data_IF_314480752474
#
_entry.id   IF_314480752474
#
_cell.length_a   1.000
_cell.length_b   1.000
_cell.length_c   1.000
_cell.angle_alpha   90.00
_cell.angle_beta   90.00
_cell.angle_gamma   90.00
#
_symmetry.space_group_name_H-M   'P 1'
#
loop_
_entity.id
_entity.type
_entity.pdbx_description
1 polymer ?
#
# COMPACT_ATOMS: atom_id res chain seq x y z
N UNK A 1 -15.79 13.22 -7.27
CA UNK A 1 -15.01 11.72 -7.09
C UNK A 1 -14.43 11.21 -8.39
N UNK A 2 -13.28 10.94 -8.72
CA UNK A 2 -12.19 10.65 -10.05
C UNK A 2 -11.99 8.93 -9.54
N UNK A 3 -12.48 8.53 -10.37
CA UNK A 3 -12.10 6.51 -10.58
C UNK A 3 -11.48 6.74 -11.98
N UNK A 4 -10.30 5.88 -11.55
CA UNK A 4 -9.18 5.21 -13.02
C UNK A 4 -9.03 4.16 -12.52
N UNK A 5 -9.15 2.93 -13.77
CA UNK A 5 -8.83 1.95 -13.85
C UNK A 5 -8.00 1.43 -14.76
N UNK A 6 -6.56 0.91 -13.69
CA UNK A 6 -5.31 0.70 -14.53
C UNK A 6 -4.25 0.28 -13.48
N UNK A 7 -2.70 0.32 -14.29
CA UNK A 7 -1.69 -0.14 -13.18
C UNK A 7 -1.54 1.44 -12.22
N UNK A 8 -1.93 1.20 -11.22
CA UNK A 8 -1.65 2.34 -9.93
C UNK A 8 -0.58 3.28 -10.73
N UNK A 9 0.61 2.91 -10.41
CA UNK A 9 1.69 3.23 -11.06
C UNK A 9 2.02 4.03 -11.97
N UNK A 10 1.13 3.95 -13.28
CA UNK A 10 0.80 4.78 -14.07
C UNK A 10 -0.29 5.62 -13.99
N UNK A 11 -1.35 5.37 -13.39
CA UNK A 11 -2.36 5.94 -13.02
C UNK A 11 -1.17 7.54 -12.33
N UNK A 12 -1.08 7.16 -10.97
CA UNK A 12 -0.84 8.13 -10.11
C UNK A 12 0.58 9.01 -10.65
N UNK A 13 1.08 8.78 -12.58
CA UNK A 13 2.14 9.87 -12.59
C UNK A 13 1.11 10.92 -13.13
N UNK A 14 -0.32 10.97 -13.19
CA UNK A 14 -0.89 12.11 -13.80
C UNK A 14 -1.81 12.89 -12.37
N UNK A 15 -1.18 12.35 -11.11
CA UNK A 15 -1.92 12.80 -9.83
C UNK A 15 -0.54 13.95 -9.80
N UNK A 16 -0.99 15.37 -9.69
CA UNK A 16 -0.36 16.35 -9.16
C UNK A 16 0.50 16.05 -7.81
N UNK A 17 1.36 16.61 -7.54
CA UNK A 17 2.34 16.67 -7.02
C UNK A 17 1.51 17.37 -5.93
N UNK A 18 1.84 16.75 -4.13
CA UNK A 18 1.10 17.26 -3.13
C UNK A 18 -0.24 18.00 -2.81
N UNK A 19 -0.96 16.53 -3.57
CA UNK A 19 -2.29 16.84 -3.95
C UNK A 19 -3.52 15.97 -3.10
N UNK A 20 -2.83 14.99 -2.10
CA UNK A 20 -3.46 13.46 -1.79
C UNK A 20 -3.55 14.20 -0.12
N UNK A 21 -4.81 13.78 0.37
CA UNK A 21 -4.76 14.03 2.18
C UNK A 21 -4.84 12.61 2.48
N UNK A 22 -4.61 11.49 2.28
CA UNK A 22 -4.83 10.20 2.34
C UNK A 22 -4.77 9.77 1.39
N UNK A 23 -3.69 8.59 1.33
CA UNK A 23 -3.66 7.25 1.33
C UNK A 23 -3.56 5.87 1.91
N UNK A 24 -4.88 5.40 1.32
CA UNK A 24 -5.44 3.75 2.14
C UNK A 24 -5.58 2.77 1.15
N UNK A 25 -4.76 1.89 1.41
CA UNK A 25 -4.26 0.77 0.05
C UNK A 25 -3.93 -0.48 1.26
N UNK A 26 -4.93 -1.52 -0.33
CA UNK A 26 -4.52 -2.88 0.27
C UNK A 26 -3.65 -3.40 -0.95
N UNK A 27 -2.29 -3.41 -0.31
CA UNK A 27 -1.38 -3.72 -1.90
C UNK A 27 -1.65 -5.62 -2.25
N UNK A 28 -1.38 -5.60 -3.28
CA UNK A 28 -1.10 -6.95 -3.56
C UNK A 28 0.13 -7.54 -3.31
N UNK A 29 0.04 -8.61 -2.49
CA UNK A 29 1.04 -9.47 -1.28
C UNK A 29 1.61 -10.34 -2.23
N UNK A 30 1.46 -10.85 -3.39
CA UNK A 30 1.83 -12.29 -4.46
C UNK A 30 1.72 -13.44 -3.53
N UNK A 31 0.98 -13.48 -2.69
CA UNK A 31 0.82 -14.58 -2.26
C UNK A 31 -0.32 -15.07 -2.47
N UNK A 32 -1.21 -14.98 -3.31
CA UNK A 32 -2.07 -15.74 -4.43
C UNK A 32 -1.51 -16.05 -5.69
N UNK A 33 -2.56 -17.02 -6.16
CA UNK A 33 -2.51 -17.33 -7.59
C UNK A 33 -2.70 -16.82 -8.66
N UNK A 34 -3.73 -15.43 -8.24
CA UNK A 34 -4.25 -14.47 -9.09
C UNK A 34 -3.16 -13.84 -10.09
N UNK A 35 -3.52 -13.45 -11.29
CA UNK A 35 -2.75 -12.55 -11.84
C UNK A 35 -2.63 -11.13 -11.51
N UNK A 36 -3.82 -10.45 -10.82
CA UNK A 36 -3.45 -8.87 -10.47
C UNK A 36 -2.83 -8.93 -8.99
N UNK A 37 -2.52 -9.93 -8.15
CA UNK A 37 -1.57 -10.24 -7.30
C UNK A 37 -0.19 -10.33 -7.06
N UNK A 38 0.32 -9.77 -8.38
CA UNK A 38 1.67 -9.93 -8.04
C UNK A 38 2.15 -8.38 -7.28
N UNK A 39 3.58 -8.85 -6.87
CA UNK A 39 3.88 -7.89 -5.91
C UNK A 39 4.11 -6.47 -6.61
N UNK A 40 3.56 -5.45 -5.64
CA UNK A 40 4.45 -4.29 -6.36
C UNK A 40 5.94 -4.07 -5.93
N UNK A 41 6.34 -3.22 -6.85
CA UNK A 41 7.36 -2.30 -7.02
C UNK A 41 7.54 -1.74 -6.15
N UNK A 42 8.16 -1.71 -4.76
CA UNK A 42 7.98 -0.71 -3.34
C UNK A 42 8.64 0.47 -3.63
N UNK A 43 10.18 0.31 -4.00
CA UNK A 43 10.54 1.52 -4.80
C UNK A 43 9.78 2.41 -5.58
N UNK A 44 9.31 1.81 -6.37
CA UNK A 44 8.21 2.78 -7.70
C UNK A 44 7.24 3.39 -6.53
N UNK A 45 6.17 2.77 -5.98
CA UNK A 45 5.22 3.01 -5.37
C UNK A 45 5.81 4.25 -4.25
N UNK A 46 6.70 3.92 -3.60
CA UNK A 46 7.04 5.16 -2.04
C UNK A 46 7.60 6.43 -3.24
N UNK A 47 8.21 6.53 -4.41
CA UNK A 47 8.22 7.81 -5.19
C UNK A 47 7.08 8.16 -5.90
N UNK A 48 6.09 7.76 -6.14
CA UNK A 48 4.89 8.16 -6.67
C UNK A 48 4.12 8.44 -5.13
N UNK A 49 4.19 7.56 -4.10
CA UNK A 49 3.52 7.94 -2.74
C UNK A 49 4.18 9.10 -2.24
N UNK A 50 5.29 9.27 -2.23
CA UNK A 50 5.98 10.96 -1.60
C UNK A 50 6.06 11.93 -2.20
N UNK A 51 5.96 11.83 -3.27
CA UNK A 51 5.51 12.52 -4.53
C UNK A 51 3.73 13.31 -4.30
N UNK A 52 3.22 12.49 -4.43
CA UNK A 52 1.81 13.31 -4.17
C UNK A 52 1.47 13.53 -2.71
N UNK A 53 1.62 12.78 -2.36
CA UNK A 53 0.84 12.75 -1.04
C UNK A 53 1.42 14.60 -0.06
N UNK A 54 0.18 15.16 0.54
CA UNK A 54 0.37 16.36 1.09
C UNK A 54 1.48 15.95 2.26
N UNK A 55 2.20 16.83 3.05
CA UNK A 55 2.96 16.75 4.27
C UNK A 55 2.09 16.65 5.46
N UNK A 56 3.09 15.64 6.12
CA UNK A 56 1.72 15.54 7.31
C UNK A 56 0.65 14.86 7.03
N UNK A 57 0.47 14.26 6.12
CA UNK A 57 -0.75 13.52 5.47
C UNK A 57 -0.32 11.93 5.56
N UNK A 58 -1.61 11.29 6.27
CA UNK A 58 -1.19 10.17 6.26
C UNK A 58 -1.41 9.09 5.48
N UNK A 59 -0.44 7.71 5.94
CA UNK A 59 -0.50 6.40 4.26
C UNK A 59 -0.85 5.18 5.65
N UNK A 60 -1.81 4.76 5.31
CA UNK A 60 -2.35 3.26 5.38
C UNK A 60 -2.02 2.52 5.40
N UNK A 61 -1.38 1.52 4.83
CA UNK A 61 -1.37 0.19 4.32
C UNK A 61 -1.69 -1.10 4.77
N UNK A 62 -2.38 -2.20 4.14
CA UNK A 62 -2.93 -2.97 4.58
C UNK A 62 -1.90 -4.03 4.68
N UNK A 63 -1.30 -5.40 5.43
CA UNK A 63 -0.40 -6.02 5.03
C UNK A 63 -0.64 -7.42 6.29
N UNK A 64 0.01 -8.82 5.51
CA UNK A 64 0.11 -10.21 6.44
C UNK A 64 1.28 -9.82 6.62
N UNK A 65 1.58 -10.70 8.05
CA UNK A 65 2.90 -11.60 7.47
C UNK A 65 3.33 -12.50 6.30
N UNK A 66 4.41 -12.77 5.91
CA UNK A 66 5.46 -12.05 6.32
C UNK A 66 5.68 -10.50 5.48
N UNK A 67 4.52 -9.99 4.31
CA UNK A 67 4.63 -9.17 3.79
C UNK A 67 4.90 -7.46 4.33
N UNK A 68 3.98 -8.02 5.78
CA UNK A 68 4.67 -6.48 6.64
C UNK A 68 5.82 -6.48 7.00
N UNK A 69 6.57 -7.25 7.21
CA UNK A 69 7.78 -7.22 7.33
C UNK A 69 8.82 -6.60 6.21
N UNK A 70 8.86 -7.42 5.13
CA UNK A 70 9.19 -6.06 3.95
C UNK A 70 8.19 -4.96 3.42
N UNK A 71 7.35 -5.00 3.66
CA UNK A 71 6.61 -3.31 3.33
C UNK A 71 7.23 -2.15 4.56
N UNK A 72 7.49 -2.81 5.92
CA UNK A 72 8.07 -2.02 7.09
C UNK A 72 9.30 -1.84 6.87
N UNK A 73 10.30 -2.53 6.60
CA UNK A 73 11.54 -2.24 6.09
C UNK A 73 11.90 -1.81 4.99
N UNK A 74 11.13 -1.52 4.16
CA UNK A 74 10.96 -0.73 2.43
C UNK A 74 10.94 0.50 2.93
N UNK A 75 10.57 1.19 4.05
CA UNK A 75 10.80 2.42 4.60
C UNK A 75 10.36 2.47 5.57
N UNK A 76 11.36 2.35 6.46
CA UNK A 76 11.77 2.52 7.96
C UNK A 76 11.20 4.24 8.53
N UNK A 77 11.89 5.29 7.74
CA UNK A 77 11.88 6.56 8.23
C UNK A 77 10.55 7.06 8.37
N UNK A 78 9.23 6.07 7.20
CA UNK A 78 8.36 6.90 7.73
C UNK A 78 7.68 6.22 8.34
N UNK A 79 7.50 4.66 9.10
CA UNK A 79 7.11 4.16 9.55
C UNK A 79 6.93 4.58 11.13
N UNK A 80 5.59 4.46 11.58
CA UNK A 80 5.11 5.35 12.66
C UNK A 80 4.72 3.94 13.85
N UNK A 81 3.81 3.49 13.62
CA UNK A 81 3.45 2.40 14.24
C UNK A 81 2.24 1.21 13.53
N UNK A 82 2.16 0.09 13.79
CA UNK A 82 1.39 -1.08 13.56
C UNK A 82 0.56 -0.75 14.64
N UNK A 83 -1.40 -1.45 13.69
CA UNK A 83 -2.28 -1.41 13.81
C UNK A 83 -2.72 -2.72 13.47
N UNK A 84 -3.15 -3.49 14.25
CA UNK A 84 -3.94 -4.98 14.53
C UNK A 84 -5.50 -5.21 14.19
N UNK A 85 -5.53 -5.46 12.46
CA UNK A 85 -7.15 -5.75 12.82
C UNK A 85 -7.28 -7.17 12.99
N UNK A 86 -8.11 -7.32 13.98
CA UNK A 86 -8.56 -9.20 14.28
C UNK A 86 -9.81 -9.04 14.34
N UNK A 87 -10.06 -9.90 13.02
CA UNK A 87 -11.84 -10.51 12.17
C UNK A 87 -12.10 -11.69 13.38
N UNK A 88 -13.75 -11.08 13.67
CA UNK A 88 -14.27 -12.34 14.09
C UNK A 88 -14.07 -13.61 13.65
N UNK A 89 -14.13 -13.92 12.36
CA UNK A 89 -13.93 -14.80 10.89
C UNK A 89 -12.80 -14.90 10.79
N UNK A 90 -11.20 -15.47 10.92
CA UNK A 90 -10.32 -15.55 10.43
C UNK A 90 -10.48 -16.22 8.70
N UNK A 91 -9.60 -15.64 7.63
CA UNK A 91 -10.11 -16.44 6.20
C UNK A 91 -8.24 -16.83 6.22
N UNK A 92 -8.31 -17.69 4.99
CA UNK A 92 -6.81 -17.94 4.65
C UNK A 92 -5.99 -18.42 5.76
N UNK A 93 -5.93 -18.85 7.46
CA UNK A 93 -4.98 -19.39 8.18
C UNK A 93 -5.15 -20.52 8.09
N UNK A 94 -4.10 -21.09 8.27
CA UNK A 94 -3.98 -22.77 8.48
C UNK A 94 -3.38 -23.16 10.38
N UNK A 95 -4.47 -24.10 10.68
CA UNK A 95 -4.40 -24.40 11.92
C UNK A 95 -3.27 -25.68 12.34
#
# INVERSE_FOLDING_TARGET
MQLYNGDCLEVMKSIPDKSIDLILCDLPYGITKCKWDTPIDLFAMWNQYNRIIKDNAPILLFAQTPFDKVLGSSNLSMLKYEWIWEKTQATGHLN
#
